data_IF_233068134404
#
_entry.id   IF_233068134404
#
_cell.length_a   1.000
_cell.length_b   1.000
_cell.length_c   1.000
_cell.angle_alpha   90.00
_cell.angle_beta   90.00
_cell.angle_gamma   90.00
#
_symmetry.space_group_name_H-M   'P 1'
#
loop_
_entity.id
_entity.type
_entity.pdbx_description
1 polymer ?
#
# COMPACT_ATOMS: atom_id res chain seq x y z
N UNK A 1 -19.01 26.29 30.21
CA UNK A 1 -18.01 25.64 30.06
C UNK A 1 -17.98 24.25 29.72
N UNK A 2 -17.37 23.83 28.39
CA UNK A 2 -16.90 22.72 27.99
C UNK A 2 -16.10 21.55 29.15
N UNK A 3 -15.05 20.86 27.82
CA UNK A 3 -14.63 19.89 28.35
C UNK A 3 -13.43 20.74 29.11
N UNK A 4 -12.38 20.24 29.94
CA UNK A 4 -11.60 21.10 30.87
C UNK A 4 -10.74 19.97 31.29
N UNK A 5 -9.24 20.49 30.93
CA UNK A 5 -7.85 20.03 31.13
C UNK A 5 -7.06 20.31 32.52
N UNK A 6 -8.19 20.60 33.75
CA UNK A 6 -7.12 20.43 34.85
C UNK A 6 -7.25 19.12 35.77
N UNK A 7 -6.45 18.93 36.64
CA UNK A 7 -5.92 18.14 37.06
C UNK A 7 -6.86 17.81 38.78
N UNK A 8 -6.66 18.96 39.17
CA UNK A 8 -7.75 18.95 40.52
C UNK A 8 -9.44 18.23 40.58
N UNK A 9 -9.88 17.54 39.61
CA UNK A 9 -11.26 16.72 39.40
C UNK A 9 -10.72 15.37 39.56
N UNK A 10 -9.16 15.26 39.58
CA UNK A 10 -8.51 14.08 39.88
C UNK A 10 -8.25 13.53 41.48
N UNK A 11 -8.13 12.46 41.41
CA UNK A 11 -7.82 11.64 42.61
C UNK A 11 -6.34 12.00 43.24
N UNK A 12 -5.79 12.42 44.64
CA UNK A 12 -4.37 12.44 45.15
C UNK A 12 -3.82 11.08 44.73
N UNK A 13 -2.80 11.55 45.03
CA UNK A 13 -1.89 10.32 44.36
C UNK A 13 -1.95 8.70 46.25
N UNK A 14 -2.62 9.21 46.50
CA UNK A 14 -2.84 8.63 48.32
C UNK A 14 -4.59 8.01 47.85
N UNK A 15 -5.09 8.44 46.88
CA UNK A 15 -6.60 7.96 46.15
C UNK A 15 -7.47 8.31 47.06
N UNK A 16 -6.92 9.53 47.58
CA UNK A 16 -8.05 10.73 48.30
C UNK A 16 -8.97 11.64 47.16
N UNK A 17 -10.34 11.60 47.56
CA UNK A 17 -10.86 12.19 46.59
C UNK A 17 -10.56 13.63 46.81
N UNK A 18 -10.03 14.45 46.20
CA UNK A 18 -9.79 16.28 46.10
C UNK A 18 -11.74 17.50 45.95
N UNK A 19 -11.67 18.07 46.61
CA UNK A 19 -12.81 18.96 46.72
C UNK A 19 -11.91 19.97 45.93
N UNK A 20 -13.17 20.59 44.85
CA UNK A 20 -12.74 21.67 43.79
C UNK A 20 -12.85 22.77 44.87
N UNK A 21 -11.47 23.49 44.85
CA UNK A 21 -11.26 24.67 45.19
C UNK A 21 -11.91 25.81 44.54
N UNK A 22 -12.35 25.91 43.15
CA UNK A 22 -12.78 27.05 42.33
C UNK A 22 -13.39 26.44 41.50
N UNK A 23 -14.20 27.44 40.38
CA UNK A 23 -14.94 27.21 39.62
C UNK A 23 -13.87 27.18 38.13
N UNK A 24 -14.46 26.16 37.04
CA UNK A 24 -13.66 25.81 35.69
C UNK A 24 -13.21 27.19 35.53
N UNK A 25 -11.84 27.49 34.75
CA UNK A 25 -11.24 28.68 33.79
C UNK A 25 -10.68 28.63 32.71
N UNK A 26 -10.92 29.85 31.86
CA UNK A 26 -11.42 29.90 30.55
C UNK A 26 -9.71 28.90 29.95
N UNK A 27 -8.84 29.34 30.54
CA UNK A 27 -7.06 29.30 30.45
C UNK A 27 -7.24 27.24 30.16
N UNK A 28 -8.09 26.98 31.09
CA UNK A 28 -7.76 25.18 31.31
C UNK A 28 -8.88 24.53 30.50
N UNK A 29 -9.79 25.00 29.11
CA UNK A 29 -10.43 25.15 28.23
C UNK A 29 -9.59 23.28 27.25
N UNK A 30 -10.62 22.65 26.91
CA UNK A 30 -10.27 21.60 26.02
C UNK A 30 -11.59 21.91 24.91
N UNK A 31 -10.25 21.44 23.82
CA UNK A 31 -11.61 21.37 22.67
C UNK A 31 -12.02 19.95 22.11
N UNK A 32 -13.27 19.77 21.82
CA UNK A 32 -13.37 18.49 21.03
C UNK A 32 -12.00 17.97 20.04
N UNK A 33 -12.00 16.88 19.86
CA UNK A 33 -10.96 15.81 18.76
C UNK A 33 -11.19 16.24 17.59
N UNK A 34 -10.07 16.62 16.41
CA UNK A 34 -10.34 16.71 15.05
C UNK A 34 -10.98 15.31 14.39
N UNK A 35 -10.39 14.43 14.46
CA UNK A 35 -10.95 13.12 14.00
C UNK A 35 -10.64 12.99 12.43
N UNK A 36 -9.73 13.35 12.02
CA UNK A 36 -9.10 13.96 10.60
C UNK A 36 -9.71 12.43 9.99
N UNK A 37 -10.34 12.70 8.64
CA UNK A 37 -10.82 11.90 8.25
C UNK A 37 -9.74 11.62 6.37
N UNK A 38 -9.91 10.59 5.41
CA UNK A 38 -9.66 10.73 4.40
C UNK A 38 -10.48 11.25 3.37
N UNK A 39 -10.50 12.15 2.36
CA UNK A 39 -11.12 13.25 1.59
C UNK A 39 -10.79 14.44 0.97
N UNK A 40 -11.25 15.12 0.54
CA UNK A 40 -10.96 16.41 0.07
C UNK A 40 -10.68 16.95 1.20
N UNK A 41 -9.87 17.75 0.98
CA UNK A 41 -9.22 18.93 1.93
C UNK A 41 -10.07 20.26 2.68
N UNK A 42 -10.10 19.78 4.12
CA UNK A 42 -11.24 20.65 4.33
C UNK A 42 -10.68 20.64 5.89
N UNK A 43 -10.01 22.09 6.06
CA UNK A 43 -9.79 22.54 7.19
C UNK A 43 -10.06 23.96 7.87
N UNK A 44 -10.68 23.79 9.33
CA UNK A 44 -11.18 24.95 9.83
C UNK A 44 -10.08 25.40 10.35
N UNK A 45 -10.12 26.64 10.88
CA UNK A 45 -9.41 27.62 11.66
C UNK A 45 -10.11 28.02 13.09
N UNK A 46 -8.80 27.91 14.80
CA UNK A 46 -9.29 27.70 15.73
C UNK A 46 -8.30 28.62 16.26
N UNK A 47 -9.26 29.92 16.78
CA UNK A 47 -8.56 30.88 17.69
C UNK A 47 -8.06 30.15 18.97
N UNK A 48 -6.94 30.34 19.45
CA UNK A 48 -6.52 29.96 20.82
C UNK A 48 -5.54 30.78 21.31
N UNK A 49 -5.57 30.73 22.67
CA UNK A 49 -5.08 32.10 23.61
C UNK A 49 -4.03 32.43 22.90
N UNK A 50 -3.71 33.78 23.43
CA UNK A 50 -2.83 34.85 22.99
C UNK A 50 -2.91 34.99 21.34
N UNK A 51 -4.39 35.38 20.88
CA UNK A 51 -4.46 35.44 19.68
C UNK A 51 -4.36 34.63 18.44
N UNK A 52 -3.45 33.70 18.43
CA UNK A 52 -2.55 32.48 17.91
C UNK A 52 -3.99 31.44 17.11
N UNK A 53 -3.82 31.07 15.99
CA UNK A 53 -4.51 30.48 15.27
C UNK A 53 -3.85 28.77 14.95
N UNK A 54 -5.04 28.01 15.16
CA UNK A 54 -4.87 26.77 15.12
C UNK A 54 -5.86 26.29 13.59
N UNK A 55 -4.98 25.21 12.91
CA UNK A 55 -5.35 24.54 11.78
C UNK A 55 -5.97 23.36 12.44
N UNK A 56 -7.26 22.90 12.24
CA UNK A 56 -7.62 21.59 12.26
C UNK A 56 -8.20 20.82 11.11
N UNK A 57 -7.74 20.28 10.59
CA UNK A 57 -8.00 19.10 9.38
C UNK A 57 -9.19 18.44 9.71
N UNK A 58 -10.08 18.62 9.45
CA UNK A 58 -11.52 17.30 9.09
C UNK A 58 -11.18 16.78 8.22
N UNK A 59 -10.89 16.66 7.29
CA UNK A 59 -10.24 15.78 6.33
C UNK A 59 -8.85 16.72 5.28
N UNK A 60 -8.30 15.30 4.90
CA UNK A 60 -7.57 15.69 3.89
C UNK A 60 -7.26 14.29 3.12
N UNK A 61 -6.44 14.98 1.96
CA UNK A 61 -6.09 13.76 0.79
C UNK A 61 -4.51 13.09 0.46
N UNK A 62 -4.37 14.34 0.65
CA UNK A 62 -2.78 15.00 0.46
C UNK A 62 -1.65 15.06 1.29
N UNK A 63 -0.26 14.59 1.32
CA UNK A 63 0.56 15.31 2.46
C UNK A 63 1.70 15.38 1.91
N UNK A 64 2.56 16.30 2.59
CA UNK A 64 4.36 15.85 2.24
C UNK A 64 5.41 14.80 2.58
N UNK A 65 5.75 13.59 1.93
CA UNK A 65 6.16 13.08 2.41
C UNK A 65 8.13 12.77 2.38
N UNK A 66 8.34 12.62 3.32
CA UNK A 66 10.18 12.40 2.61
C UNK A 66 10.85 10.97 2.46
N UNK A 67 11.27 10.55 1.16
CA UNK A 67 11.94 9.80 1.41
C UNK A 67 13.68 9.98 1.71
N UNK A 68 13.83 9.44 2.98
CA UNK A 68 14.63 9.30 3.70
C UNK A 68 16.04 8.99 3.30
N UNK A 69 16.54 8.23 2.66
CA UNK A 69 17.51 7.74 2.02
C UNK A 69 18.26 8.59 0.96
N UNK A 70 17.04 8.96 -0.08
CA UNK A 70 17.32 9.64 -0.86
C UNK A 70 17.44 10.86 -0.66
N UNK A 71 17.05 11.08 0.30
CA UNK A 71 16.51 13.24 0.81
C UNK A 71 15.53 13.62 -0.34
N UNK A 72 14.71 12.79 -0.88
CA UNK A 72 13.78 13.58 -1.85
C UNK A 72 12.24 13.65 -0.88
N UNK A 73 11.90 14.88 -0.85
CA UNK A 73 10.45 15.03 -0.62
C UNK A 73 9.51 15.32 -1.49
N UNK A 74 8.65 14.79 -1.41
CA UNK A 74 7.14 14.79 -2.63
C UNK A 74 5.44 15.38 -2.06
N UNK A 75 4.89 15.83 -2.63
CA UNK A 75 3.52 15.80 -2.09
C UNK A 75 2.89 14.83 -2.58
N UNK A 76 2.31 13.80 -2.18
CA UNK A 76 1.26 12.66 -2.50
C UNK A 76 0.52 12.29 -2.23
N UNK A 77 -0.20 11.81 -2.27
CA UNK A 77 -1.93 11.56 -2.04
C UNK A 77 -1.70 10.20 -0.87
N UNK A 78 -2.13 10.54 -0.09
CA UNK A 78 -2.61 9.54 1.50
C UNK A 78 -3.85 8.44 0.64
N UNK A 79 -3.70 7.25 0.23
CA UNK A 79 -4.29 5.96 0.16
C UNK A 79 -5.66 5.43 1.01
N UNK A 80 -4.79 4.78 1.94
CA UNK A 80 -5.41 4.20 3.17
C UNK A 80 -4.82 4.08 4.64
N UNK A 81 -5.28 4.16 5.50
CA UNK A 81 -4.46 4.32 6.42
C UNK A 81 -4.37 2.59 6.90
N UNK A 82 -3.39 1.99 7.22
CA UNK A 82 -2.94 0.60 7.48
C UNK A 82 -2.50 -0.33 8.44
N UNK A 83 -1.99 0.95 9.74
CA UNK A 83 -1.98 0.28 10.93
C UNK A 83 -1.78 1.63 11.64
N UNK A 84 -2.06 1.63 12.87
CA UNK A 84 -2.08 2.10 14.28
C UNK A 84 -1.68 1.94 15.58
N UNK A 85 -0.31 2.28 16.21
CA UNK A 85 -0.11 1.80 17.36
C UNK A 85 -0.54 2.03 18.47
N UNK A 86 -1.53 3.26 18.80
CA UNK A 86 -2.56 3.25 20.05
C UNK A 86 -4.16 2.90 19.75
N UNK A 87 -4.85 2.72 18.99
CA UNK A 87 -5.84 2.46 18.58
C UNK A 87 -5.91 1.54 17.42
N UNK A 88 -6.60 0.62 17.17
CA UNK A 88 -7.14 -0.48 15.87
C UNK A 88 -8.55 0.09 15.37
N UNK A 89 -9.60 0.95 16.06
CA UNK A 89 -10.72 1.45 16.03
C UNK A 89 -10.34 2.71 15.10
N UNK A 90 -9.03 3.50 14.69
CA UNK A 90 -8.55 4.48 14.31
C UNK A 90 -8.34 3.91 12.61
N UNK A 91 -7.83 2.84 12.39
CA UNK A 91 -7.77 2.66 11.50
C UNK A 91 -8.71 1.41 10.72
N UNK A 92 -10.32 1.08 11.44
CA UNK A 92 -11.22 0.88 10.50
C UNK A 92 -12.00 2.06 10.05
N UNK A 93 -11.47 3.38 11.20
CA UNK A 93 -12.34 4.60 10.65
C UNK A 93 -11.49 5.67 9.87
N UNK A 94 -10.32 4.61 9.01
CA UNK A 94 -9.35 5.75 8.40
C UNK A 94 -8.77 7.18 8.98
N UNK A 95 -8.64 7.17 10.09
CA UNK A 95 -8.46 8.63 10.68
C UNK A 95 -6.55 8.98 10.96
N UNK A 96 -6.92 9.80 10.39
CA UNK A 96 -5.33 10.58 10.44
C UNK A 96 -4.58 11.08 11.52
N UNK A 97 -4.00 10.27 12.22
CA UNK A 97 -2.92 10.91 13.58
C UNK A 97 -1.81 11.00 13.58
N UNK A 98 -1.06 11.56 14.43
CA UNK A 98 0.64 11.35 14.63
C UNK A 98 0.74 10.01 14.34
N UNK A 99 2.33 9.41 13.94
CA UNK A 99 2.66 8.15 13.93
C UNK A 99 2.11 7.43 13.45
N UNK A 100 0.52 7.45 12.76
CA UNK A 100 -0.05 6.22 11.61
C UNK A 100 0.56 6.07 10.18
N UNK A 101 0.52 4.73 9.96
CA UNK A 101 1.29 4.32 9.10
C UNK A 101 0.05 4.36 8.38
N UNK A 102 0.12 4.70 6.86
CA UNK A 102 -0.48 4.91 5.45
C UNK A 102 0.18 4.70 4.84
N UNK A 103 -0.74 4.03 3.50
CA UNK A 103 -0.28 3.89 2.41
C UNK A 103 -0.34 5.47 1.66
N UNK A 104 0.72 5.27 0.84
CA UNK A 104 1.16 6.58 -0.22
C UNK A 104 1.14 6.40 -1.81
N UNK A 105 0.72 7.01 -2.57
CA UNK A 105 1.16 6.99 -4.08
C UNK A 105 2.36 6.66 -4.32
N UNK A 106 3.29 5.81 -5.19
CA UNK A 106 4.65 5.49 -5.19
C UNK A 106 5.36 6.99 -6.02
N UNK A 107 4.22 7.16 -7.33
CA UNK A 107 4.31 7.60 -8.03
C UNK A 107 5.34 9.07 -8.51
N UNK A 108 5.05 10.28 -7.12
CA UNK A 108 6.02 11.14 -7.38
C UNK A 108 7.52 10.48 -7.15
N UNK A 109 7.76 9.89 -6.15
CA UNK A 109 8.92 9.08 -6.25
C UNK A 109 9.42 8.35 -7.20
N UNK A 110 9.00 7.55 -7.87
CA UNK A 110 9.39 7.23 -9.00
C UNK A 110 9.89 7.59 -10.63
N UNK A 111 9.22 9.22 -10.56
CA UNK A 111 9.74 9.97 -11.79
C UNK A 111 10.87 10.69 -11.22
N UNK A 112 10.61 11.52 -9.99
CA UNK A 112 12.35 11.60 -9.32
C UNK A 112 13.33 10.61 -9.33
N UNK A 113 12.93 9.30 -9.07
CA UNK A 113 14.02 8.26 -9.42
C UNK A 113 14.21 8.18 -10.73
N UNK A 114 13.82 8.46 -11.73
CA UNK A 114 13.86 8.06 -13.00
C UNK A 114 14.67 9.11 -13.38
N UNK A 115 14.45 10.14 -13.00
CA UNK A 115 14.92 11.69 -13.53
C UNK A 115 16.71 12.11 -12.57
N UNK A 116 16.50 11.34 -11.68
CA UNK A 116 17.91 11.58 -11.16
C UNK A 116 18.74 9.91 -11.18
N UNK A 117 18.58 9.17 -11.30
CA UNK A 117 19.38 8.51 -12.01
C UNK A 117 19.22 7.91 -13.05
N UNK A 118 18.28 7.84 -14.27
CA UNK A 118 18.44 7.70 -15.08
C UNK A 118 18.15 5.89 -15.20
N UNK A 119 17.70 5.35 -14.18
CA UNK A 119 17.23 4.13 -14.14
C UNK A 119 15.64 3.57 -13.77
N UNK A 120 14.79 2.84 -14.90
CA UNK A 120 14.14 2.16 -14.47
C UNK A 120 13.43 1.50 -13.01
N UNK A 121 12.61 2.05 -12.32
CA UNK A 121 12.15 1.64 -10.77
C UNK A 121 10.88 1.15 -10.67
N UNK A 122 10.76 0.06 -10.06
CA UNK A 122 9.47 -0.64 -9.82
C UNK A 122 8.69 -1.02 -10.82
N UNK A 123 9.35 -1.51 -12.21
CA UNK A 123 8.21 -1.97 -13.69
C UNK A 123 8.46 -3.64 -13.39
N UNK A 124 6.95 -4.15 -14.15
CA UNK A 124 7.58 -5.51 -13.96
C UNK A 124 8.27 -5.65 -15.28
N UNK A 125 9.15 -6.88 -15.17
CA UNK A 125 9.88 -7.27 -16.00
C UNK A 125 9.27 -7.25 -17.79
N UNK A 126 9.82 -6.60 -18.85
CA UNK A 126 8.94 -6.93 -20.02
C UNK A 126 7.76 -5.95 -20.38
N UNK A 127 7.57 -5.06 -19.49
CA UNK A 127 7.06 -4.21 -19.77
C UNK A 127 7.30 -2.55 -20.20
N UNK A 128 6.60 -2.39 -21.61
CA UNK A 128 7.02 -1.38 -22.03
C UNK A 128 6.85 0.06 -21.65
N UNK A 129 8.15 0.96 -21.55
CA UNK A 129 8.18 2.05 -20.92
C UNK A 129 7.35 2.79 -21.66
N UNK A 130 6.39 4.13 -21.46
CA UNK A 130 5.94 5.02 -21.98
C UNK A 130 6.82 5.88 -22.42
N UNK A 131 6.14 6.74 -23.66
CA UNK A 131 7.32 7.28 -24.53
C UNK A 131 8.12 8.77 -24.00
N UNK A 132 6.82 9.16 -22.83
CA UNK A 132 7.39 10.45 -21.77
C UNK A 132 8.43 9.73 -20.92
N UNK A 133 8.41 8.53 -20.46
CA UNK A 133 9.32 8.09 -19.82
C UNK A 133 10.96 7.63 -20.09
N UNK A 134 10.96 7.05 -20.99
CA UNK A 134 11.58 6.49 -22.10
C UNK A 134 12.39 8.08 -22.73
N UNK A 135 12.05 9.14 -23.08
CA UNK A 135 12.35 10.14 -23.78
C UNK A 135 13.17 10.39 -22.50
N UNK A 136 12.73 10.87 -20.96
CA UNK A 136 13.36 11.41 -19.74
C UNK A 136 14.88 10.54 -19.76
N UNK A 137 14.85 9.49 -20.06
CA UNK A 137 15.50 8.64 -19.31
C UNK A 137 16.55 8.04 -20.64
N UNK A 138 16.62 8.11 -21.90
CA UNK A 138 17.15 7.45 -22.88
C UNK A 138 17.75 9.08 -23.36
N UNK A 139 17.36 10.26 -22.89
CA UNK A 139 17.61 11.73 -23.45
C UNK A 139 19.34 11.66 -23.95
N UNK A 140 20.05 11.89 -25.51
CA UNK A 140 21.28 12.20 -26.02
C UNK A 140 21.60 13.34 -25.00
N UNK A 141 22.69 13.22 -24.24
CA UNK A 141 23.46 14.18 -22.94
C UNK A 141 24.83 14.37 -23.54
N UNK A 142 25.36 15.50 -23.12
CA UNK A 142 26.70 15.62 -23.58
C UNK A 142 27.65 14.51 -22.55
N UNK A 143 28.73 14.74 -22.97
CA UNK A 143 29.83 13.64 -22.29
C UNK A 143 30.18 13.87 -20.76
N UNK A 144 30.13 15.43 -20.72
CA UNK A 144 30.56 15.10 -19.26
C UNK A 144 28.98 15.12 -18.43
N UNK A 145 27.74 15.26 -19.04
CA UNK A 145 26.80 15.20 -17.92
C UNK A 145 26.24 13.34 -17.98
N UNK A 146 26.82 12.62 -19.02
CA UNK A 146 26.64 11.38 -18.92
C UNK A 146 27.45 10.93 -17.99
N UNK A 147 29.14 11.21 -18.13
CA UNK A 147 29.89 10.76 -16.69
C UNK A 147 29.24 10.98 -15.75
N UNK A 148 27.95 12.67 -14.82
CA UNK A 148 27.82 12.57 -14.19
C UNK A 148 26.67 11.35 -13.39
N UNK A 149 25.87 11.40 -14.18
CA UNK A 149 24.58 10.48 -14.36
C UNK A 149 25.45 8.59 -14.04
N UNK A 150 26.76 8.14 -14.68
CA UNK A 150 27.60 7.05 -14.36
C UNK A 150 28.01 7.02 -13.10
N UNK A 151 28.42 8.08 -12.21
CA UNK A 151 28.55 8.46 -11.51
C UNK A 151 27.67 8.03 -10.27
N UNK A 152 26.06 8.56 -10.12
CA UNK A 152 25.01 8.60 -9.27
C UNK A 152 24.83 7.12 -9.83
N UNK A 153 24.54 6.30 -10.39
CA UNK A 153 24.15 5.21 -10.86
C UNK A 153 24.97 3.89 -9.91
N UNK A 154 26.07 4.54 -9.52
CA UNK A 154 26.68 3.80 -8.86
C UNK A 154 25.88 3.33 -7.18
N UNK A 155 25.27 4.58 -6.62
CA UNK A 155 24.89 4.49 -5.61
C UNK A 155 23.40 4.52 -5.86
N UNK A 156 22.62 4.13 -6.83
CA UNK A 156 20.97 4.00 -6.82
C UNK A 156 20.68 2.56 -6.81
N UNK A 157 21.12 1.66 -5.72
CA UNK A 157 20.63 0.97 -5.42
C UNK A 157 20.13 0.84 -4.30
N UNK A 158 18.27 0.30 -4.60
CA UNK A 158 17.62 0.60 -3.13
C UNK A 158 17.23 -1.34 -2.67
N UNK A 159 16.78 -0.73 -1.66
CA UNK A 159 16.30 -1.97 -0.97
C UNK A 159 15.39 -2.58 -1.43
N UNK A 160 15.22 -4.40 -1.15
CA UNK A 160 14.81 -4.82 -2.29
C UNK A 160 13.18 -5.00 -1.36
N UNK A 161 12.44 -4.98 -0.06
CA UNK A 161 11.47 -4.53 0.08
C UNK A 161 10.70 -3.77 -0.03
N UNK A 162 11.64 -2.42 0.00
CA UNK A 162 11.03 -0.84 -0.77
C UNK A 162 10.93 -1.23 -2.18
N UNK A 163 11.87 -1.88 -2.93
CA UNK A 163 11.68 -2.09 -4.30
C UNK A 163 9.77 -3.02 -4.76
N UNK A 164 9.83 -3.91 -3.91
CA UNK A 164 8.16 -4.78 -4.05
C UNK A 164 7.24 -3.33 -3.82
N UNK A 165 7.51 -2.76 -2.92
CA UNK A 165 6.22 -1.54 -3.10
C UNK A 165 6.64 -0.62 -4.18
N UNK A 166 7.35 -0.10 -4.72
CA UNK A 166 7.28 0.39 -6.08
C UNK A 166 6.77 -0.61 -7.15
N UNK A 167 7.05 -1.84 -7.22
CA UNK A 167 6.37 -2.58 -8.25
C UNK A 167 4.68 -2.55 -7.90
N UNK A 168 4.01 -2.45 -6.74
CA UNK A 168 2.80 -2.43 -6.11
C UNK A 168 2.28 -0.79 -6.63
N UNK A 169 3.22 0.10 -6.89
CA UNK A 169 3.17 1.51 -7.18
C UNK A 169 2.30 2.47 -5.32
N UNK A 170 2.84 1.61 -4.42
CA UNK A 170 2.21 1.80 -3.27
C UNK A 170 3.29 1.94 -1.87
N UNK A 171 3.22 3.01 -1.46
CA UNK A 171 4.98 2.95 -0.45
C UNK A 171 3.87 3.21 0.98
N UNK A 172 4.63 2.44 1.92
CA UNK A 172 4.05 2.51 3.44
C UNK A 172 4.93 4.14 3.70
N UNK A 173 4.33 4.66 4.98
CA UNK A 173 4.80 5.86 4.99
C UNK A 173 4.19 5.87 6.46
N UNK A 174 4.90 6.89 7.07
CA UNK A 174 4.45 7.05 8.33
C UNK A 174 4.31 8.38 8.87
N UNK A 175 3.47 9.01 9.20
CA UNK A 175 2.72 10.40 9.59
C UNK A 175 3.84 10.71 10.78
N UNK A 176 4.22 12.40 10.60
CA UNK A 176 4.93 12.64 11.47
C UNK A 176 4.08 14.16 12.42
N UNK A 177 3.73 14.57 11.68
CA UNK A 177 2.79 15.33 12.04
C UNK A 177 1.67 15.28 12.43
N UNK A 178 0.86 16.85 13.31
CA UNK A 178 0.04 16.56 13.99
C UNK A 178 -1.18 17.19 12.93
N UNK A 179 -1.93 16.52 12.22
CA UNK A 179 -3.05 16.98 11.46
C UNK A 179 -4.57 17.59 12.11
N UNK A 180 -4.64 17.13 13.12
CA UNK A 180 -5.62 18.22 14.23
C UNK A 180 -5.19 18.93 14.51
N UNK A 181 -3.59 19.88 14.84
CA UNK A 181 -3.18 20.95 14.97
C UNK A 181 -2.83 22.12 13.75
N UNK A 182 -2.29 21.41 13.17
CA UNK A 182 -1.32 22.17 12.00
C UNK A 182 -2.10 21.99 10.66
N UNK A 183 -2.90 21.07 10.68
CA UNK A 183 -3.88 21.05 9.25
C UNK A 183 -3.20 20.04 8.21
N UNK A 184 -1.72 20.06 8.46
CA UNK A 184 -0.61 18.97 7.89
C UNK A 184 -0.95 17.58 7.61
N UNK A 185 -0.99 16.56 6.90
CA UNK A 185 -0.22 15.35 7.15
C UNK A 185 0.68 14.92 6.32
N UNK A 186 2.06 15.44 6.90
CA UNK A 186 3.28 15.17 6.73
C UNK A 186 3.91 14.27 7.53
N UNK A 187 5.01 13.31 6.79
CA UNK A 187 5.25 12.10 6.63
C UNK A 187 6.89 11.67 6.51
N UNK A 188 6.92 10.47 6.39
CA UNK A 188 8.34 10.18 6.10
C UNK A 188 8.26 8.33 5.60
N UNK A 189 8.72 7.94 4.42
CA UNK A 189 8.63 6.61 3.60
C UNK A 189 9.47 5.89 5.37
N UNK A 190 8.31 4.44 4.94
CA UNK A 190 9.13 3.56 6.25
C UNK A 190 10.39 3.11 5.32
N UNK A 191 11.71 2.64 6.05
CA UNK A 191 12.66 1.94 5.26
C UNK A 191 12.90 1.07 6.42
N UNK A 192 14.02 0.25 5.91
CA UNK A 192 15.02 -0.87 6.70
C UNK A 192 14.20 -1.72 7.53
N UNK A 193 14.76 -1.30 8.77
CA UNK A 193 14.24 -2.54 10.25
C UNK A 193 13.13 -1.77 10.69
N UNK A 194 12.41 -0.55 10.46
CA UNK A 194 11.65 -0.09 10.82
C UNK A 194 10.20 -0.49 10.01
N UNK A 195 10.81 -0.61 8.22
CA UNK A 195 9.73 -1.26 7.24
C UNK A 195 9.53 -2.60 7.91
N UNK A 196 10.39 -3.62 8.49
CA UNK A 196 10.37 -5.15 8.33
C UNK A 196 9.41 -5.11 9.88
N UNK A 197 9.32 -4.34 10.83
CA UNK A 197 8.90 -4.25 11.74
C UNK A 197 7.27 -4.05 11.94
N UNK A 198 7.21 -3.60 11.15
CA UNK A 198 5.46 -2.74 10.86
C UNK A 198 4.78 -3.57 9.49
N UNK A 199 6.07 -4.03 8.85
CA UNK A 199 5.39 -5.20 7.73
C UNK A 199 5.07 -6.64 9.01
N UNK A 200 5.62 -7.11 9.46
CA UNK A 200 5.69 -7.84 10.40
C UNK A 200 4.07 -7.98 11.33
N UNK A 201 4.05 -6.93 11.93
CA UNK A 201 3.18 -6.45 12.88
C UNK A 201 1.71 -6.28 11.53
N UNK A 202 1.68 -5.70 10.42
CA UNK A 202 0.34 -6.11 9.71
C UNK A 202 0.21 -7.71 9.17
N UNK A 203 1.26 -8.28 9.22
CA UNK A 203 1.11 -9.55 8.86
C UNK A 203 0.72 -10.50 10.11
N UNK A 204 0.83 -10.28 11.28
CA UNK A 204 0.56 -11.19 12.49
C UNK A 204 -1.04 -10.30 12.59
N UNK A 205 -1.52 -9.08 12.63
CA UNK A 205 -2.73 -8.94 12.54
C UNK A 205 -4.03 -9.59 11.85
N UNK A 206 -3.53 -9.69 10.56
CA UNK A 206 -4.04 -9.92 9.50
C UNK A 206 -4.56 -11.61 9.53
N UNK A 207 -3.12 -12.27 9.91
CA UNK A 207 -3.37 -13.80 10.59
C UNK A 207 -4.34 -14.24 11.60
N UNK A 208 -3.92 -12.97 12.65
CA UNK A 208 -5.37 -13.02 13.98
C UNK A 208 -6.22 -12.89 13.49
N UNK A 209 -6.50 -11.66 12.51
CA UNK A 209 -8.07 -11.89 12.19
C UNK A 209 -8.57 -12.68 11.50
N UNK A 210 -7.84 -13.40 10.49
CA UNK A 210 -8.21 -14.63 9.26
C UNK A 210 -8.74 -15.73 10.28
N UNK A 211 -7.71 -16.30 11.43
CA UNK A 211 -8.28 -16.95 12.34
C UNK A 211 -9.17 -17.04 13.40
N UNK A 212 -9.59 -15.92 13.55
CA UNK A 212 -10.58 -15.72 14.09
C UNK A 212 -11.75 -15.64 13.50
N UNK A 213 -11.77 -15.55 12.39
CA UNK A 213 -13.02 -15.37 11.37
C UNK A 213 -13.19 -16.86 11.30
N UNK A 214 -11.92 -17.74 11.06
CA UNK A 214 -12.38 -19.06 10.78
C UNK A 214 -12.88 -20.28 12.13
N UNK A 215 -12.74 -19.84 13.08
CA UNK A 215 -13.07 -20.32 14.60
C UNK A 215 -14.66 -19.91 14.96
N UNK A 216 -15.19 -18.87 14.43
CA UNK A 216 -16.36 -18.02 14.52
C UNK A 216 -17.32 -19.12 13.42
N UNK A 217 -16.35 -18.92 12.48
CA UNK A 217 -17.54 -19.86 11.08
C UNK A 217 -17.80 -21.42 11.41
N UNK A 218 -16.53 -22.38 12.25
CA UNK A 218 -16.71 -23.60 13.09
C UNK A 218 -17.78 -23.28 13.97
N UNK A 219 -17.80 -21.95 15.12
CA UNK A 219 -18.78 -22.19 16.12
C UNK A 219 -20.32 -22.12 15.40
N UNK A 220 -20.63 -21.46 14.39
CA UNK A 220 -21.83 -21.01 13.75
C UNK A 220 -22.77 -22.47 13.20
N UNK A 221 -22.57 -23.65 13.32
CA UNK A 221 -22.84 -25.03 12.71
C UNK A 221 -23.19 -25.20 11.10
N UNK A 222 -22.49 -24.29 10.92
CA UNK A 222 -23.07 -24.50 9.03
C UNK A 222 -22.06 -25.54 8.44
N UNK A 223 -22.51 -26.67 8.45
CA UNK A 223 -21.90 -28.23 7.96
C UNK A 223 -21.20 -27.50 6.61
N UNK A 224 -21.01 -26.22 6.23
CA UNK A 224 -20.16 -26.26 4.53
C UNK A 224 -18.92 -26.33 4.72
N UNK A 225 -18.03 -27.21 3.81
CA UNK A 225 -16.07 -27.18 4.16
C UNK A 225 -16.46 -25.21 3.44
N UNK A 226 -15.53 -24.88 4.57
CA UNK A 226 -15.05 -23.60 4.24
C UNK A 226 -13.83 -23.26 2.78
N UNK A 227 -13.57 -23.90 1.92
CA UNK A 227 -12.67 -23.89 0.88
C UNK A 227 -12.35 -22.47 0.96
N UNK A 228 -11.28 -21.90 1.98
CA UNK A 228 -10.24 -20.72 1.37
C UNK A 228 -10.25 -20.31 -0.43
N UNK A 229 -11.37 -19.74 -0.56
CA UNK A 229 -10.80 -19.82 -2.11
C UNK A 229 -9.44 -18.55 -2.25
N UNK A 230 -8.37 -19.79 -2.84
CA UNK A 230 -7.10 -19.15 -3.00
C UNK A 230 -7.77 -18.38 -4.13
N UNK A 231 -6.94 -17.32 -4.02
CA UNK A 231 -7.41 -15.78 -5.13
C UNK A 231 -6.40 -16.35 -6.49
N UNK A 232 -7.17 -16.99 -7.22
CA UNK A 232 -6.86 -17.56 -8.81
C UNK A 232 -7.70 -16.16 -9.14
N UNK A 233 -7.04 -15.30 -9.27
CA UNK A 233 -7.13 -14.07 -10.33
C UNK A 233 -8.20 -15.01 -11.62
N UNK A 234 -9.46 -14.21 -12.00
CA UNK A 234 -10.05 -14.52 -13.55
C UNK A 234 -8.91 -13.85 -14.53
N UNK A 235 -8.21 -15.33 -14.70
CA UNK A 235 -8.28 -15.60 -16.30
C UNK A 235 -9.41 -16.21 -17.15
N UNK A 236 -9.71 -15.07 -17.88
CA UNK A 236 -10.52 -15.41 -18.59
C UNK A 236 -10.50 -16.69 -19.21
N UNK A 237 -11.49 -17.21 -19.61
CA UNK A 237 -11.08 -18.92 -19.79
C UNK A 237 -12.00 -18.50 -21.17
N UNK A 238 -12.07 -17.78 -22.47
CA UNK A 238 -12.72 -17.95 -23.33
C UNK A 238 -11.65 -17.64 -24.62
N UNK A 239 -11.71 -19.30 -24.91
CA UNK A 239 -10.91 -19.82 -25.78
C UNK A 239 -10.24 -21.23 -25.83
N UNK A 240 -10.71 -21.99 -25.54
CA UNK A 240 -10.50 -23.78 -25.37
C UNK A 240 -11.30 -24.48 -25.38
N UNK A 241 -11.93 -24.58 -26.65
CA UNK A 241 -13.19 -25.53 -27.31
C UNK A 241 -12.55 -25.67 -28.91
N UNK A 242 -11.77 -25.13 -29.23
CA UNK A 242 -11.04 -25.52 -30.35
C UNK A 242 -9.65 -26.42 -30.29
N UNK A 243 -9.58 -26.96 -29.20
CA UNK A 243 -8.14 -27.63 -29.12
C UNK A 243 -8.36 -29.11 -28.89
N UNK A 244 -9.22 -29.48 -29.03
CA UNK A 244 -9.82 -31.31 -28.92
C UNK A 244 -10.24 -32.19 -29.86
N UNK A 245 -9.98 -30.96 -31.02
CA UNK A 245 -9.80 -32.47 -32.61
C UNK A 245 -8.47 -31.89 -33.09
N UNK A 246 -7.56 -32.02 -32.50
CA UNK A 246 -6.22 -31.79 -33.61
C UNK A 246 -5.32 -32.59 -32.50
N UNK A 247 -5.28 -33.68 -31.68
CA UNK A 247 -4.47 -34.37 -30.81
C UNK A 247 -5.00 -35.78 -31.14
N UNK A 248 -5.86 -36.06 -31.91
CA UNK A 248 -5.87 -37.66 -31.88
C UNK A 248 -5.95 -37.82 -33.35
N UNK A 249 -4.65 -37.45 -34.18
CA UNK A 249 -4.41 -37.72 -35.43
C UNK A 249 -2.96 -37.47 -35.45
N UNK A 250 -2.43 -37.69 -34.83
CA UNK A 250 -0.80 -37.77 -35.10
C UNK A 250 -0.16 -38.75 -34.13
N UNK A 251 0.86 -39.58 -33.93
CA UNK A 251 1.75 -40.11 -33.24
C UNK A 251 1.43 -41.54 -32.54
N UNK A 252 0.99 -42.69 -32.95
CA UNK A 252 1.50 -43.89 -32.78
C UNK A 252 2.56 -44.57 -34.19
N UNK A 253 3.53 -45.26 -34.05
CA UNK A 253 3.93 -45.75 -35.42
C UNK A 253 3.91 -47.51 -35.19
N UNK A 254 4.01 -48.04 -36.46
CA UNK A 254 4.54 -49.43 -36.80
C UNK A 254 4.21 -50.56 -36.09
N UNK A 255 3.05 -51.12 -35.94
CA UNK A 255 3.25 -52.74 -36.07
C UNK A 255 1.79 -53.66 -36.75
N UNK A 256 2.21 -53.63 -38.43
CA UNK A 256 1.49 -54.97 -38.74
C UNK A 256 1.79 -54.69 -40.36
N UNK A 257 2.58 -55.51 -40.31
CA UNK A 257 2.61 -56.28 -41.79
C UNK A 257 1.77 -57.79 -41.64
N UNK A 258 1.59 -58.27 -43.06
CA UNK A 258 0.77 -59.20 -42.94
C UNK A 258 -0.03 -60.41 -42.96
N UNK A 259 -1.07 -59.42 -43.10
CA UNK A 259 -2.34 -60.61 -43.65
C UNK A 259 -3.61 -60.04 -44.27
N UNK A 260 -4.17 -60.88 -45.56
CA UNK A 260 -5.19 -60.82 -45.94
C UNK A 260 -5.28 -59.05 -46.86
N UNK A 261 -5.69 -59.14 -48.45
CA UNK A 261 -6.40 -60.10 -49.00
C UNK A 261 -5.76 -59.56 -50.06
N UNK A 262 -5.86 -61.23 -50.97
CA UNK A 262 -5.84 -61.49 -52.30
C UNK A 262 -7.25 -61.38 -52.33
N UNK A 263 -7.88 -61.36 -53.85
CA UNK A 263 -8.65 -61.33 -54.86
C UNK A 263 -9.34 -60.32 -55.18
N UNK A 264 -8.43 -60.08 -56.56
CA UNK A 264 -9.08 -59.53 -58.04
C UNK A 264 -7.99 -59.43 -59.32
N UNK A 265 -8.66 -61.23 -59.47
CA UNK A 265 -8.67 -61.38 -60.91
C UNK A 265 -9.99 -61.82 -61.68
N UNK A 266 -10.18 -60.98 -63.06
CA UNK A 266 -10.00 -61.91 -63.95
C UNK A 266 -9.42 -60.97 -65.07
N UNK A 267 -9.02 -61.20 -66.52
CA UNK A 267 -9.09 -62.21 -66.95
C UNK A 267 -7.65 -62.26 -68.26
N UNK A 268 -7.18 -63.47 -68.47
CA UNK A 268 -6.12 -63.89 -69.95
C UNK A 268 -7.16 -63.96 -71.15
N UNK A 269 -6.73 -62.94 -72.31
CA UNK A 269 -6.03 -64.26 -73.33
C UNK A 269 -5.76 -62.95 -74.69
N UNK A 270 -4.61 -63.27 -75.29
CA UNK A 270 -4.50 -62.80 -76.61
C UNK A 270 -3.43 -61.64 -76.29
#
# INVERSE_FOLDING_TARGET
MGISRDHWHKRRATGGKRKPIRKKRKYELGRPAANTKLGSQRIHLVRARGGNIKYRALRLDAGNFSWGSESATRKTRIIDVVYNASNNELVRTKTLVKNAVVVIDATPFRQWYEANYLLPLGRKKGAKLTEAEDAIINKKRSKKTAKKYLNRQRLAKVEPALEEQFHTGRLLACVASRPGQCGRADGYVLEGKELEFYLRKIKSKRAKKALQLTMRWKDTGRSGRYVPRKITRPFCRLEGEKMKNLFLTRLLPIWLTRSELRRRRPRLFN
#
